data_IF_953404481076
#
_entry.id   IF_953404481076
#
_cell.length_a   1.000
_cell.length_b   1.000
_cell.length_c   1.000
_cell.angle_alpha   90.00
_cell.angle_beta   90.00
_cell.angle_gamma   90.00
#
_symmetry.space_group_name_H-M   'P 1'
#
loop_
_entity.id
_entity.type
_entity.pdbx_description
1 polymer ?
#
# COMPACT_ATOMS: atom_id res chain seq x y z
N UNK A 1 -11.12 11.72 9.39
CA UNK A 1 -10.49 10.68 9.81
C UNK A 1 -8.98 11.20 9.00
N UNK A 2 -8.55 11.24 10.54
CA UNK A 2 -6.95 11.67 11.15
C UNK A 2 -5.94 10.29 11.72
N UNK A 3 -6.67 8.96 12.11
CA UNK A 3 -5.61 8.14 12.70
C UNK A 3 -5.31 7.25 11.46
N UNK A 4 -4.66 7.23 10.55
CA UNK A 4 -3.93 6.16 9.82
C UNK A 4 -2.40 6.73 9.70
N UNK A 5 -1.66 5.42 9.83
CA UNK A 5 -0.78 5.47 9.75
C UNK A 5 -0.52 4.26 8.85
N UNK A 6 0.89 4.43 7.84
CA UNK A 6 1.27 3.34 6.91
C UNK A 6 2.97 2.93 7.07
N UNK A 7 3.43 1.83 7.46
CA UNK A 7 5.31 2.09 7.71
C UNK A 7 5.23 0.80 6.60
N UNK A 8 6.74 0.72 6.09
CA UNK A 8 7.18 -0.47 5.65
C UNK A 8 7.62 -1.42 7.14
N UNK A 9 7.21 -2.44 6.78
CA UNK A 9 7.36 -3.55 7.97
C UNK A 9 8.20 -4.22 7.43
N UNK A 10 8.35 -4.89 5.93
CA UNK A 10 9.33 -5.99 5.18
C UNK A 10 9.63 -5.97 3.95
N UNK A 11 10.81 -5.92 3.66
CA UNK A 11 11.02 -6.01 1.88
C UNK A 11 11.79 -7.14 1.58
N UNK A 12 10.89 -7.89 0.97
CA UNK A 12 11.97 -9.15 0.74
C UNK A 12 12.20 -9.59 -1.05
N UNK A 13 13.45 -9.82 -1.46
CA UNK A 13 13.68 -10.01 -2.76
C UNK A 13 13.26 -11.34 -3.40
N UNK A 14 12.25 -11.52 -4.02
CA UNK A 14 12.06 -12.89 -4.55
C UNK A 14 12.18 -12.99 -6.34
N UNK A 15 12.51 -13.73 -6.93
CA UNK A 15 12.47 -14.12 -8.57
C UNK A 15 13.02 -12.34 -9.26
N UNK A 16 13.72 -11.85 -8.90
CA UNK A 16 14.23 -10.69 -9.15
C UNK A 16 12.73 -9.17 -9.19
N UNK A 17 11.95 -9.97 -7.93
CA UNK A 17 11.14 -8.36 -7.65
C UNK A 17 11.17 -8.46 -6.23
N UNK A 18 10.59 -6.88 -5.70
CA UNK A 18 10.46 -7.46 -4.45
C UNK A 18 8.86 -7.32 -4.46
N UNK A 19 8.52 -8.07 -2.59
CA UNK A 19 7.88 -8.33 -2.20
C UNK A 19 7.51 -7.42 -0.81
N UNK A 20 6.99 -6.52 -0.61
CA UNK A 20 7.15 -5.03 0.03
C UNK A 20 5.67 -5.48 0.98
N UNK A 21 5.61 -5.68 2.41
CA UNK A 21 4.95 -5.46 3.23
C UNK A 21 5.05 -4.58 4.07
N UNK A 22 3.58 -3.99 4.21
CA UNK A 22 3.04 -2.85 4.78
C UNK A 22 1.92 -2.99 5.96
N UNK A 23 2.72 -2.31 7.15
CA UNK A 23 1.85 -2.13 7.81
C UNK A 23 0.78 -0.95 8.44
N UNK A 24 -0.71 -1.40 8.19
CA UNK A 24 -1.46 0.29 8.44
C UNK A 24 -2.40 -0.10 9.22
N UNK A 25 -1.71 1.40 10.90
CA UNK A 25 -3.39 1.13 11.53
C UNK A 25 -3.98 2.36 10.98
N UNK A 26 -5.44 1.99 11.27
CA UNK A 26 -6.64 2.78 11.15
C UNK A 26 -7.66 2.58 12.01
N UNK A 27 -7.95 3.47 12.86
CA UNK A 27 -9.05 3.23 13.60
C UNK A 27 -8.66 2.89 15.03
N UNK A 28 -7.35 2.43 15.41
CA UNK A 28 -6.75 1.33 16.17
C UNK A 28 -7.15 -0.32 15.79
N UNK A 29 -7.26 -0.28 14.49
CA UNK A 29 -6.76 -1.68 14.04
C UNK A 29 -5.73 -1.69 12.95
N UNK A 30 -4.91 -2.92 13.43
CA UNK A 30 -3.67 -3.20 12.51
C UNK A 30 -4.06 -3.92 11.19
N UNK A 31 -3.67 -3.64 10.41
CA UNK A 31 -3.56 -4.29 8.82
C UNK A 31 -2.36 -4.28 8.33
N UNK A 32 -2.23 -5.52 7.68
CA UNK A 32 -1.17 -5.88 7.09
C UNK A 32 -1.42 -5.88 5.09
N UNK A 33 -0.46 -5.22 4.62
CA UNK A 33 -0.89 -5.08 3.01
C UNK A 33 0.81 -5.82 2.16
N UNK A 34 -0.01 -6.34 1.41
CA UNK A 34 1.32 -6.94 0.98
C UNK A 34 1.14 -7.08 -0.69
N UNK A 35 2.35 -6.01 -1.25
CA UNK A 35 2.44 -5.22 -2.31
C UNK A 35 3.76 -5.93 -3.66
N UNK A 36 3.23 -7.14 -3.66
CA UNK A 36 3.97 -7.76 -4.95
C UNK A 36 4.47 -7.41 -6.01
N UNK A 37 5.84 -7.86 -6.52
CA UNK A 37 5.85 -7.55 -7.87
C UNK A 37 6.95 -6.00 -8.37
N UNK A 38 7.41 -5.68 -6.76
CA UNK A 38 7.92 -4.48 -6.82
C UNK A 38 9.44 -4.43 -8.16
N UNK A 39 9.44 -3.53 -8.27
CA UNK A 39 10.52 -3.95 -9.40
C UNK A 39 12.17 -2.94 -8.69
N UNK A 40 11.69 -2.09 -7.95
CA UNK A 40 12.80 -1.34 -7.08
C UNK A 40 12.86 -1.51 -5.70
N UNK A 41 13.74 -1.62 -4.48
CA UNK A 41 13.86 -1.56 -3.74
C UNK A 41 13.00 -0.38 -3.17
N UNK A 42 11.67 -0.01 -2.64
CA UNK A 42 11.43 0.93 -1.44
C UNK A 42 12.46 1.25 -0.73
N UNK A 43 12.69 2.50 -0.10
CA UNK A 43 13.29 3.09 0.69
C UNK A 43 12.13 4.09 1.81
N UNK A 44 11.07 4.47 1.56
CA UNK A 44 10.58 4.79 2.25
C UNK A 44 9.11 4.80 1.79
N UNK A 45 7.36 4.66 2.43
CA UNK A 45 6.23 4.68 2.01
C UNK A 45 5.51 5.90 2.73
N UNK A 46 4.82 6.70 1.63
CA UNK A 46 3.74 7.54 1.89
C UNK A 46 2.47 7.21 1.80
N UNK A 47 1.58 8.05 2.00
CA UNK A 47 -0.10 8.07 1.90
C UNK A 47 -0.42 8.94 2.12
N UNK A 48 -1.33 9.32 1.15
CA UNK A 48 -2.14 10.49 1.12
C UNK A 48 -3.31 9.87 0.62
N UNK A 49 -4.39 11.13 1.16
CA UNK A 49 -5.94 11.29 0.74
C UNK A 49 -6.54 11.92 -0.38
N UNK A 50 -7.02 10.88 -0.93
CA UNK A 50 -7.22 11.82 -2.47
C UNK A 50 -8.49 11.53 -2.46
N UNK A 51 -9.62 12.35 -2.28
CA UNK A 51 -11.15 12.60 -2.44
C UNK A 51 -11.88 11.42 -1.43
N UNK A 52 -11.46 9.87 -2.54
CA UNK A 52 -12.29 8.87 -1.78
C UNK A 52 -11.35 7.51 -1.83
N UNK A 53 -10.12 8.18 -1.77
CA UNK A 53 -9.10 6.91 -2.34
C UNK A 53 -8.23 7.54 -1.04
N UNK A 54 -7.25 6.46 -0.32
CA UNK A 54 -6.06 6.15 0.21
C UNK A 54 -5.17 5.65 -0.28
N UNK A 55 -4.32 6.81 -0.93
CA UNK A 55 -3.02 6.10 -1.93
C UNK A 55 -1.87 6.06 -0.78
N UNK A 56 -1.71 5.15 -1.00
CA UNK A 56 -0.14 4.54 -0.88
C UNK A 56 1.10 4.31 -2.07
N UNK A 57 1.90 5.02 -1.64
CA UNK A 57 3.14 5.33 -2.47
C UNK A 57 3.87 4.59 -1.96
N UNK A 58 4.96 3.78 -2.56
CA UNK A 58 6.71 3.03 -2.46
C UNK A 58 6.99 4.25 -3.25
N UNK A 59 7.95 5.12 -2.48
CA UNK A 59 9.46 5.73 -2.71
C UNK A 59 10.27 5.21 -2.83
N UNK A 60 11.71 5.38 -4.03
CA UNK A 60 13.58 5.16 -3.47
C UNK A 60 14.25 6.27 -2.41
N UNK A 61 15.32 5.89 -2.30
CA UNK A 61 15.99 7.03 -1.42
C UNK A 61 16.04 8.55 -2.35
N UNK A 62 15.72 8.60 -3.68
CA UNK A 62 15.65 9.93 -4.15
C UNK A 62 14.29 10.55 -3.87
N UNK A 63 13.41 10.13 -3.56
CA UNK A 63 12.15 10.07 -3.62
C UNK A 63 10.73 9.68 -5.25
N UNK A 64 11.48 8.98 -5.73
CA UNK A 64 11.02 8.78 -7.22
C UNK A 64 9.92 7.44 -6.58
N UNK A 65 8.80 7.77 -7.18
CA UNK A 65 7.37 6.97 -6.76
C UNK A 65 7.73 5.07 -7.90
N UNK A 66 7.97 4.64 -6.95
CA UNK A 66 8.44 3.11 -7.63
C UNK A 66 6.60 2.61 -7.93
N UNK A 67 5.89 2.23 -6.73
CA UNK A 67 4.96 1.79 -7.28
C UNK A 67 3.95 2.61 -6.32
N UNK A 68 2.74 2.21 -6.51
CA UNK A 68 1.43 2.82 -5.74
C UNK A 68 0.01 1.82 -5.56
N UNK A 69 -0.38 2.28 -4.66
CA UNK A 69 -1.60 1.19 -4.34
C UNK A 69 -2.86 2.04 -3.66
N UNK A 70 -3.65 1.83 -3.97
CA UNK A 70 -5.75 2.77 -4.27
C UNK A 70 -6.02 1.84 -3.24
N UNK A 71 -6.88 2.61 -2.23
CA UNK A 71 -7.88 2.02 -1.19
C UNK A 71 -8.71 2.66 -1.30
N UNK A 72 -9.84 2.09 -1.60
CA UNK A 72 -11.15 2.91 -1.45
C UNK A 72 -11.48 3.05 -0.62
N UNK A 73 -12.17 4.27 0.32
CA UNK A 73 -12.61 4.67 1.43
C UNK A 73 -13.66 3.97 2.36
N UNK A 74 -14.47 3.04 1.21
CA UNK A 74 -15.32 2.35 1.72
C UNK A 74 -14.78 0.91 1.94
N UNK A 75 -13.65 0.58 1.81
CA UNK A 75 -12.88 -0.55 2.43
C UNK A 75 -12.43 -0.53 3.75
N UNK A 76 -12.04 0.83 3.88
CA UNK A 76 -11.55 1.11 5.82
C UNK A 76 -12.76 1.56 6.16
N UNK A 77 -13.87 1.94 5.93
CA UNK A 77 -15.06 2.30 6.91
C UNK A 77 -15.69 1.13 7.06
N UNK A 78 -15.84 0.29 6.15
CA UNK A 78 -16.75 -1.44 6.36
C UNK A 78 -15.76 -1.87 6.92
N UNK A 79 -14.40 -1.85 7.34
CA UNK A 79 -13.48 -2.78 7.30
C UNK A 79 -13.30 -3.79 6.93
N UNK A 80 -13.54 -4.04 5.47
CA UNK A 80 -13.36 -5.06 4.34
C UNK A 80 -11.84 -5.37 3.82
N UNK A 81 -11.04 -5.28 4.41
CA UNK A 81 -9.70 -5.28 4.22
C UNK A 81 -9.10 -6.16 3.69
N UNK A 82 -9.81 -7.09 4.39
CA UNK A 82 -9.32 -8.64 4.01
C UNK A 82 -9.92 -9.16 2.79
N UNK A 83 -10.71 -8.15 1.90
CA UNK A 83 -11.46 -8.64 0.86
C UNK A 83 -10.31 -8.80 -0.59
N UNK A 84 -10.26 -9.74 -0.79
CA UNK A 84 -9.29 -10.31 -2.35
C UNK A 84 -9.63 -9.23 -3.71
N UNK A 85 -10.73 -8.43 -3.52
CA UNK A 85 -10.55 -7.20 -4.41
C UNK A 85 -10.17 -6.06 -4.25
N UNK A 86 -9.30 -5.97 -2.84
CA UNK A 86 -8.80 -4.62 -2.85
C UNK A 86 -7.48 -4.72 -3.44
N UNK A 87 -6.90 -5.69 -4.25
CA UNK A 87 -5.08 -5.72 -5.13
C UNK A 87 -6.19 -5.84 -6.72
N UNK A 88 -7.24 -4.62 -7.03
CA UNK A 88 -6.89 -4.45 -8.66
C UNK A 88 -6.27 -4.43 -9.27
N UNK A 89 -5.38 -5.65 -9.96
CA UNK A 89 -4.67 -5.55 -11.22
C UNK A 89 -5.17 -4.79 -12.19
N UNK A 90 -4.26 -3.52 -12.49
CA UNK A 90 -4.87 -2.97 -13.85
C UNK A 90 -4.72 -3.71 -14.74
N UNK A 91 -6.54 -3.58 -15.33
CA UNK A 91 -6.82 -4.20 -16.44
C UNK A 91 -5.77 -3.68 -17.53
N UNK A 92 -5.32 -4.41 -18.37
CA UNK A 92 -4.61 -3.92 -19.63
C UNK A 92 -5.29 -3.57 -20.74
N UNK A 93 -5.69 -1.97 -21.01
CA UNK A 93 -6.95 -1.99 -22.64
C UNK A 93 -5.61 -1.21 -23.01
#
# INVERSE_FOLDING_TARGET
MKDISVSLEDILLKDDFYLVKLKMSIRGREIELTIPNVVKKPSLVRHEYREEYLVIKLVDETGEGIASCCIHKDHIEKGCLDCESLIHKPSKQ
#
